data_IF_506003023104
#
_entry.id   IF_506003023104
#
_cell.length_a   1.000
_cell.length_b   1.000
_cell.length_c   1.000
_cell.angle_alpha   90.00
_cell.angle_beta   90.00
_cell.angle_gamma   90.00
#
_symmetry.space_group_name_H-M   'P 1'
#
loop_
_entity.id
_entity.type
_entity.pdbx_description
1 polymer ?
#
# COMPACT_ATOMS: atom_id res chain seq x y z
N UNK A 1 13.47 -9.91 7.51
CA UNK A 1 12.45 -10.68 8.39
C UNK A 1 13.09 -11.54 9.14
N UNK A 2 14.49 -12.29 8.22
CA UNK A 2 15.06 -13.24 9.15
C UNK A 2 15.41 -12.17 11.09
N UNK A 3 16.04 -11.29 11.03
CA UNK A 3 16.13 -10.74 12.15
C UNK A 3 14.86 -10.40 12.84
N UNK A 4 13.81 -10.46 12.53
CA UNK A 4 12.42 -10.41 13.45
C UNK A 4 11.90 -11.91 13.71
N UNK A 5 12.75 -13.32 13.04
CA UNK A 5 12.66 -14.12 13.80
C UNK A 5 12.18 -15.08 12.97
N UNK A 6 11.76 -14.82 11.56
CA UNK A 6 11.53 -15.64 10.70
C UNK A 6 12.15 -16.63 10.42
N UNK A 7 12.16 -18.05 9.80
CA UNK A 7 13.18 -18.65 9.27
C UNK A 7 13.20 -18.52 7.86
N UNK A 8 14.70 -18.52 7.53
CA UNK A 8 15.81 -18.49 6.54
C UNK A 8 14.87 -18.60 5.25
N UNK A 9 14.11 -19.62 4.82
CA UNK A 9 13.22 -19.92 3.75
C UNK A 9 12.41 -18.95 3.30
N UNK A 10 11.26 -18.97 4.43
CA UNK A 10 10.26 -18.40 5.01
C UNK A 10 10.40 -16.77 4.25
N UNK A 11 11.60 -16.35 5.27
CA UNK A 11 11.84 -15.12 4.69
C UNK A 11 12.52 -14.46 3.22
N UNK A 12 13.42 -15.72 2.68
CA UNK A 12 13.55 -15.38 1.62
C UNK A 12 12.39 -15.39 0.47
N UNK A 13 11.11 -16.45 0.58
CA UNK A 13 10.32 -16.47 -0.47
C UNK A 13 9.46 -15.13 0.02
N UNK A 14 9.00 -14.65 0.96
CA UNK A 14 8.22 -13.87 1.37
C UNK A 14 9.14 -12.19 0.99
N UNK A 15 10.23 -12.03 1.26
CA UNK A 15 10.91 -11.06 0.62
C UNK A 15 10.70 -10.95 -0.69
N UNK A 16 10.95 -11.61 -1.99
CA UNK A 16 10.98 -11.80 -3.03
C UNK A 16 9.20 -11.53 -3.37
N UNK A 17 8.48 -12.50 -2.72
CA UNK A 17 7.09 -11.95 -2.86
C UNK A 17 6.56 -10.52 -2.52
N UNK A 18 6.86 -10.19 -1.10
CA UNK A 18 6.61 -8.63 -1.31
C UNK A 18 7.52 -7.79 -2.13
N UNK A 19 8.61 -7.78 -2.55
CA UNK A 19 9.04 -6.90 -3.44
C UNK A 19 8.46 -7.37 -5.13
N UNK A 20 8.16 -8.22 -5.54
CA UNK A 20 8.19 -8.70 -6.70
C UNK A 20 6.32 -8.25 -6.81
N UNK A 21 6.14 -7.84 -5.88
CA UNK A 21 4.14 -8.06 -5.17
C UNK A 21 3.59 -9.02 -5.78
N UNK A 22 4.32 -10.54 -5.81
CA UNK A 22 3.62 -11.56 -6.05
C UNK A 22 2.57 -12.28 -5.16
N UNK A 23 2.91 -11.84 -3.87
CA UNK A 23 2.26 -12.37 -2.55
C UNK A 23 1.54 -14.05 -2.48
N UNK A 24 2.80 -14.84 -2.86
CA UNK A 24 3.23 -16.10 -2.65
C UNK A 24 3.89 -16.35 -1.29
N UNK A 25 3.10 -16.67 0.01
CA UNK A 25 3.35 -17.26 0.96
C UNK A 25 3.79 -18.68 1.18
N UNK A 26 4.48 -18.98 2.05
CA UNK A 26 5.05 -20.68 2.52
C UNK A 26 4.30 -20.84 3.27
N UNK A 27 3.48 -20.37 3.90
CA UNK A 27 2.08 -20.80 4.71
C UNK A 27 0.76 -20.98 3.93
N UNK A 28 -0.47 -21.61 4.56
CA UNK A 28 -1.80 -21.32 3.96
C UNK A 28 -2.24 -20.67 4.47
N UNK A 29 -2.16 -20.14 5.79
CA UNK A 29 -2.38 -18.72 6.55
C UNK A 29 -1.70 -17.56 6.63
N UNK A 30 -1.10 -17.14 5.00
CA UNK A 30 -0.64 -16.52 4.18
C UNK A 30 0.50 -15.51 5.32
N UNK A 31 0.82 -14.60 5.83
CA UNK A 31 1.21 -13.82 7.06
C UNK A 31 0.79 -13.39 8.15
N UNK A 32 -0.44 -14.02 8.39
CA UNK A 32 -1.51 -14.26 9.78
C UNK A 32 -0.58 -15.01 10.25
N UNK A 33 0.13 -16.13 9.81
CA UNK A 33 0.77 -17.23 10.85
C UNK A 33 2.15 -17.04 11.43
N UNK A 34 2.46 -15.89 11.10
CA UNK A 34 3.81 -15.02 12.08
C UNK A 34 3.44 -14.06 13.20
N UNK A 35 4.23 -13.17 13.86
CA UNK A 35 4.44 -12.52 15.02
C UNK A 35 4.00 -11.30 14.55
N UNK A 36 3.61 -10.40 15.13
CA UNK A 36 3.02 -8.96 15.41
C UNK A 36 4.31 -8.40 14.80
N UNK A 37 5.08 -8.52 14.83
CA UNK A 37 6.75 -8.08 13.89
C UNK A 37 6.98 -8.18 13.00
N UNK A 38 6.65 -9.36 12.76
CA UNK A 38 7.08 -10.03 10.92
C UNK A 38 5.92 -9.26 10.02
N UNK A 39 4.35 -9.47 10.75
CA UNK A 39 3.95 -8.72 10.05
C UNK A 39 4.02 -7.23 9.44
N UNK A 40 3.93 -6.37 10.76
CA UNK A 40 4.48 -4.99 10.05
C UNK A 40 6.05 -4.75 9.32
N UNK A 41 6.72 -5.67 9.55
CA UNK A 41 7.88 -5.66 8.76
C UNK A 41 7.61 -5.86 7.20
N UNK A 42 6.56 -7.04 7.12
CA UNK A 42 6.60 -7.03 5.76
C UNK A 42 5.60 -6.03 5.16
N UNK A 43 4.36 -5.30 6.09
CA UNK A 43 3.96 -4.23 5.32
C UNK A 43 4.65 -2.88 5.04
N UNK A 44 5.83 -2.68 5.80
CA UNK A 44 6.69 -1.90 5.33
C UNK A 44 7.84 -2.22 4.20
N UNK A 45 8.04 -3.32 3.86
CA UNK A 45 8.54 -3.92 2.86
C UNK A 45 7.56 -3.84 1.13
N UNK A 46 6.47 -4.13 1.65
CA UNK A 46 5.23 -3.88 0.76
C UNK A 46 5.35 -2.28 0.04
N UNK A 47 4.66 -1.28 1.29
CA UNK A 47 5.06 -0.48 0.49
C UNK A 47 5.88 0.51 0.16
N UNK A 48 6.83 0.33 0.70
CA UNK A 48 8.23 0.85 0.11
C UNK A 48 8.44 0.03 -1.54
N UNK A 49 8.25 -1.16 -1.45
CA UNK A 49 8.14 -2.07 -2.79
C UNK A 49 7.34 -1.48 -4.02
N UNK A 50 5.83 -0.16 -3.27
CA UNK A 50 5.03 0.14 -4.13
C UNK A 50 5.22 1.67 -4.59
N UNK A 51 6.51 2.50 -3.99
CA UNK A 51 7.11 3.25 -4.35
C UNK A 51 7.93 3.64 -5.74
N UNK A 52 7.81 4.80 -6.25
CA UNK A 52 8.82 4.79 -7.75
C UNK A 52 9.75 4.20 -7.33
N UNK A 53 11.00 3.52 -8.07
CA UNK A 53 12.39 3.31 -7.64
C UNK A 53 13.37 4.75 -8.27
N UNK A 54 12.91 5.48 -8.87
CA UNK A 54 13.66 6.69 -9.22
C UNK A 54 14.05 7.68 -7.85
N UNK A 55 12.89 7.33 -6.95
CA UNK A 55 12.92 7.79 -5.71
C UNK A 55 13.97 7.40 -5.22
N UNK A 56 14.29 6.03 -5.00
CA UNK A 56 15.71 5.11 -4.11
C UNK A 56 17.08 6.24 -5.43
N UNK A 57 17.03 6.34 -6.44
CA UNK A 57 17.92 6.42 -7.22
C UNK A 57 18.47 7.82 -6.65
N UNK A 58 17.42 8.87 -6.33
CA UNK A 58 17.27 10.25 -6.34
C UNK A 58 18.47 10.30 -4.40
N UNK A 59 17.92 9.71 -3.69
CA UNK A 59 17.91 9.31 -2.50
C UNK A 59 19.42 8.83 -2.32
N UNK A 60 19.65 7.51 -3.39
CA UNK A 60 21.60 7.64 -3.27
C UNK A 60 22.61 8.50 -4.03
N UNK A 61 21.41 9.60 -4.95
CA UNK A 61 22.21 10.40 -5.03
C UNK A 61 22.29 11.60 -4.32
N UNK A 62 21.73 11.65 -3.15
CA UNK A 62 22.07 12.78 -2.47
C UNK A 62 21.02 13.90 -2.54
N UNK A 63 20.35 13.77 -4.05
CA UNK A 63 19.15 14.55 -4.58
C UNK A 63 17.65 14.44 -3.25
N UNK A 64 17.89 14.63 -1.82
CA UNK A 64 16.92 14.62 -1.22
C UNK A 64 15.56 15.59 -1.92
N UNK A 65 15.92 16.83 -2.48
CA UNK A 65 14.36 17.87 -2.67
C UNK A 65 13.91 17.52 -3.81
N UNK A 66 14.57 16.64 -4.46
CA UNK A 66 13.81 15.81 -5.91
C UNK A 66 13.25 14.57 -5.73
N UNK A 67 13.87 14.15 -4.69
CA UNK A 67 12.77 12.43 -4.45
C UNK A 67 11.75 13.01 -3.10
N UNK A 68 11.64 14.11 -2.47
CA UNK A 68 10.83 14.32 -2.25
C UNK A 68 9.25 15.56 -2.74
N UNK A 69 10.09 16.04 -4.12
CA UNK A 69 9.28 16.48 -4.93
C UNK A 69 8.46 15.88 -5.74
N UNK A 70 8.09 14.65 -5.98
CA UNK A 70 7.85 13.54 -6.64
C UNK A 70 6.18 13.76 -6.07
N UNK A 71 5.47 14.72 -6.86
CA UNK A 71 4.00 14.46 -6.93
C UNK A 71 3.10 13.46 -6.22
N UNK A 72 3.68 12.24 -7.45
CA UNK A 72 3.01 10.62 -7.24
C UNK A 72 3.19 9.90 -5.59
N UNK A 73 4.71 10.50 -5.37
CA UNK A 73 5.01 9.79 -3.92
C UNK A 73 4.17 10.26 -3.07
N UNK A 74 3.80 11.62 -2.43
CA UNK A 74 3.10 12.30 -1.72
C UNK A 74 1.94 12.01 -1.51
N UNK A 75 1.05 11.78 -2.74
CA UNK A 75 -0.30 11.17 -3.45
C UNK A 75 -0.17 9.58 -2.88
N UNK A 76 0.12 9.03 -3.26
CA UNK A 76 0.86 7.50 -2.68
C UNK A 76 0.24 7.27 -0.98
N UNK A 77 1.16 7.46 -0.38
CA UNK A 77 1.68 8.33 0.84
C UNK A 77 0.26 8.61 1.79
N UNK A 78 -0.46 9.61 1.42
CA UNK A 78 -1.79 10.55 1.96
C UNK A 78 -2.71 8.82 1.64
N UNK A 79 -2.68 8.75 -0.03
CA UNK A 79 -3.85 7.85 0.21
C UNK A 79 -3.89 6.39 0.77
N UNK A 80 -2.54 6.16 0.90
CA UNK A 80 -2.45 5.24 2.05
C UNK A 80 -2.85 5.13 3.60
N UNK A 81 -2.27 6.38 4.20
CA UNK A 81 -2.40 6.90 5.19
C UNK A 81 -3.73 7.19 5.75
N UNK A 82 -4.60 8.05 4.73
CA UNK A 82 -6.22 8.19 4.56
C UNK A 82 -6.66 7.08 4.77
N UNK A 83 -7.01 6.35 3.79
CA UNK A 83 -7.59 5.25 4.00
C UNK A 83 -7.24 4.36 5.14
N UNK A 84 -5.62 4.03 5.50
CA UNK A 84 -5.66 2.99 6.68
C UNK A 84 -6.31 3.27 8.11
N UNK A 85 -6.37 4.87 7.82
CA UNK A 85 -6.72 5.30 9.19
C UNK A 85 -8.01 5.56 9.41
N UNK A 86 -8.84 5.70 8.21
CA UNK A 86 -10.65 5.17 8.08
C UNK A 86 -11.23 4.03 7.98
N UNK A 87 -9.94 2.86 7.68
CA UNK A 87 -10.39 1.44 7.89
C UNK A 87 -10.53 1.46 9.31
N UNK A 88 -9.09 1.69 9.98
CA UNK A 88 -9.17 1.31 11.02
C UNK A 88 -9.92 2.31 12.21
N UNK A 89 -10.55 3.11 11.75
CA UNK A 89 -11.94 3.41 12.98
C UNK A 89 -13.01 2.61 12.81
N UNK A 90 -12.89 2.12 11.75
CA UNK A 90 -14.09 1.63 11.05
C UNK A 90 -14.44 0.01 11.42
N UNK A 91 -13.24 -0.58 11.71
CA UNK A 91 -12.89 -2.17 11.90
C UNK A 91 -12.66 -1.96 13.86
N UNK A 92 -12.37 -0.86 13.98
CA UNK A 92 -12.05 -0.72 15.65
C UNK A 92 -12.74 -1.19 16.42
N UNK A 93 -14.30 -1.69 16.46
CA UNK A 93 -15.17 -2.64 17.24
C UNK A 93 -15.13 -4.23 17.40
N UNK A 94 -14.30 -4.16 16.03
CA UNK A 94 -13.97 -6.10 15.77
C UNK A 94 -12.68 -6.38 16.96
N UNK A 95 -11.95 -5.71 16.87
CA UNK A 95 -10.60 -6.11 17.70
C UNK A 95 -10.14 -4.96 19.05
N UNK A 96 -9.98 -5.91 20.18
CA UNK A 96 -9.23 -5.37 21.34
C UNK A 96 -8.22 -4.60 21.41
N UNK A 97 -7.47 -4.12 20.77
CA UNK A 97 -6.57 -3.42 20.77
C UNK A 97 -6.44 -2.49 19.48
N UNK A 98 -6.06 -0.97 20.21
CA UNK A 98 -5.49 -0.54 18.84
C UNK A 98 -4.72 -0.62 18.20
N UNK A 99 -3.09 -1.15 18.37
CA UNK A 99 -2.19 -1.32 17.96
C UNK A 99 -3.09 -2.64 16.80
N UNK A 100 -3.57 -3.47 17.68
CA UNK A 100 -4.24 -4.33 16.75
C UNK A 100 -4.97 -4.02 15.12
N UNK A 101 -5.38 -3.35 15.63
CA UNK A 101 -6.58 -2.39 14.44
C UNK A 101 -6.12 -1.94 13.45
N UNK A 102 -4.76 -1.00 13.80
CA UNK A 102 -3.70 -0.44 13.00
C UNK A 102 -3.05 -1.27 12.10
N UNK A 103 -2.52 -2.70 12.74
CA UNK A 103 -1.46 -3.21 11.99
C UNK A 103 -2.96 -4.04 10.70
N UNK A 104 -3.33 -4.70 11.36
CA UNK A 104 -4.74 -5.51 9.88
C UNK A 104 -5.35 -4.05 9.22
N UNK A 105 -5.29 -2.52 9.77
CA UNK A 105 -5.49 -1.81 8.30
C UNK A 105 -4.65 -1.59 7.30
N UNK A 106 -3.48 -0.87 8.09
CA UNK A 106 -2.03 -0.71 7.17
C UNK A 106 -1.91 -1.69 6.16
N UNK A 107 -1.65 -3.12 6.90
CA UNK A 107 -1.12 -4.36 6.59
C UNK A 107 -2.43 -4.56 5.14
N UNK A 108 -3.81 -4.64 5.07
CA UNK A 108 -4.59 -4.88 4.73
C UNK A 108 -4.56 -3.75 3.20
N UNK A 109 -4.54 -2.59 3.31
CA UNK A 109 -4.30 -0.77 2.81
C UNK A 109 -2.93 -1.94 1.97
N UNK A 110 -1.84 -2.09 2.55
CA UNK A 110 -0.18 -1.79 1.82
C UNK A 110 -0.65 -3.18 1.06
N UNK A 111 -1.73 -4.40 1.12
CA UNK A 111 -1.15 -5.45 0.03
C UNK A 111 -2.17 -5.39 -1.09
N UNK A 112 -3.36 -4.65 -0.69
CA UNK A 112 -4.04 -4.07 -2.22
C UNK A 112 -3.48 -3.28 -2.63
N UNK A 113 -2.91 -1.64 -2.20
CA UNK A 113 -2.62 -0.77 -3.43
C UNK A 113 -1.57 -1.22 -4.01
N UNK A 114 -0.33 -2.00 -3.44
CA UNK A 114 0.67 -2.55 -4.03
C UNK A 114 0.91 -3.83 -4.96
N UNK A 115 -0.91 -4.22 -4.88
CA UNK A 115 -1.06 -5.42 -5.42
C UNK A 115 -0.39 -6.82 -5.02
N UNK A 116 0.04 -6.89 -4.31
CA UNK A 116 0.70 -8.23 -3.47
C UNK A 116 0.09 -9.15 -3.33
N UNK A 117 -1.09 -9.27 -2.62
CA UNK A 117 -2.20 -10.31 -1.83
C UNK A 117 -1.82 -11.09 -1.28
N UNK A 118 -0.83 -10.25 -0.02
CA UNK A 118 -0.73 -11.04 1.31
C UNK A 118 -2.08 -10.77 2.28
N UNK A 119 -2.46 -12.02 3.22
CA UNK A 119 -3.45 -11.42 3.54
C UNK A 119 -2.81 -11.90 5.40
N UNK A 120 -3.53 -11.06 6.23
CA UNK A 120 -3.09 -11.34 8.00
C UNK A 120 -4.48 -12.01 8.42
N UNK A 121 -5.81 -11.36 8.09
CA UNK A 121 -7.37 -11.61 8.27
C UNK A 121 -7.96 -11.93 6.97
N UNK A 122 -9.13 -12.30 7.44
CA UNK A 122 -10.49 -12.42 6.50
C UNK A 122 -10.74 -11.22 6.70
N UNK A 123 -10.44 -10.00 5.71
CA UNK A 123 -11.26 -8.70 5.16
C UNK A 123 -12.59 -9.05 5.09
N UNK A 124 -13.41 -10.35 4.62
CA UNK A 124 -15.04 -10.44 4.02
C UNK A 124 -15.39 -10.32 5.84
N UNK A 125 -14.89 -10.42 6.70
CA UNK A 125 -15.46 -9.65 8.00
C UNK A 125 -16.07 -8.57 8.16
N UNK A 126 -14.86 -7.66 7.26
CA UNK A 126 -15.28 -6.39 8.00
C UNK A 126 -16.11 -5.65 7.44
N UNK A 127 -16.99 -4.32 8.03
CA UNK A 127 -17.88 -3.87 7.74
C UNK A 127 -18.17 -3.20 6.24
N UNK A 128 -19.28 -2.96 5.60
CA UNK A 128 -19.27 -2.64 4.08
C UNK A 128 -18.35 -1.58 3.67
N UNK A 129 -18.08 -0.46 4.44
CA UNK A 129 -17.17 0.58 4.01
C UNK A 129 -15.61 0.18 4.14
N UNK A 130 -15.45 -0.27 4.89
CA UNK A 130 -13.68 -1.01 4.62
C UNK A 130 -13.81 -1.91 3.23
N UNK A 131 -14.35 -2.57 3.20
CA UNK A 131 -14.85 -3.18 1.97
C UNK A 131 -14.72 -2.45 0.52
N UNK A 132 -15.20 -1.47 0.61
CA UNK A 132 -15.39 -0.39 -0.60
C UNK A 132 -14.33 0.29 -0.64
N UNK A 133 -13.60 0.44 0.34
CA UNK A 133 -12.46 1.74 0.00
C UNK A 133 -11.65 0.50 -0.02
N UNK A 134 -10.99 -0.44 0.33
CA UNK A 134 -10.36 -1.42 -0.62
C UNK A 134 -10.38 -1.70 -2.09
N UNK A 135 -12.01 -2.30 -1.94
CA UNK A 135 -11.88 -1.92 -3.49
C UNK A 135 -11.79 -1.12 -4.54
N UNK A 136 -11.83 0.26 -4.25
CA UNK A 136 -11.17 1.41 -4.75
C UNK A 136 -9.47 1.37 -4.31
N UNK A 137 -9.09 0.75 -3.68
CA UNK A 137 -7.44 0.90 -3.66
C UNK A 137 -7.16 -0.15 -4.82
N UNK A 138 -8.17 -1.16 -5.13
CA UNK A 138 -7.57 -2.25 -6.14
C UNK A 138 -7.91 -1.41 -7.30
N UNK A 139 -8.48 -0.73 -7.45
CA UNK A 139 -8.38 -0.07 -8.95
C UNK A 139 -6.81 0.89 -9.08
N UNK A 140 -6.59 1.80 -8.15
CA UNK A 140 -5.68 2.53 -8.09
C UNK A 140 -4.35 2.18 -8.34
N UNK A 141 -4.05 1.32 -7.74
CA UNK A 141 -2.74 0.13 -7.66
C UNK A 141 -1.41 1.51 -7.21
N UNK A 142 -0.20 0.69 -7.19
CA UNK A 142 1.11 1.60 -6.94
C UNK A 142 1.42 2.92 -7.74
N UNK A 143 3.08 3.17 -6.93
CA UNK A 143 3.49 4.20 -8.45
C UNK A 143 3.75 4.21 -9.79
N UNK A 144 3.71 4.38 -10.46
CA UNK A 144 4.67 4.26 -11.84
C UNK A 144 6.22 4.56 -11.39
N UNK A 145 6.88 3.01 -12.20
CA UNK A 145 7.95 2.67 -12.37
C UNK A 145 8.54 1.78 -10.80
N UNK A 146 6.94 1.43 -10.27
CA UNK A 146 7.35 0.12 -8.96
C UNK A 146 7.10 -1.15 -9.73
N UNK A 147 6.98 -1.98 -8.96
CA UNK A 147 6.78 -3.64 -9.08
C UNK A 147 5.15 -3.44 -9.11
N UNK A 148 4.87 -2.72 -8.38
CA UNK A 148 2.72 -2.89 -8.34
C UNK A 148 2.04 -3.18 -9.84
N UNK A 149 1.09 -3.67 -9.81
CA UNK A 149 -0.20 -3.59 -10.68
C UNK A 149 -0.91 -2.23 -10.52
N UNK A 150 -2.12 -2.54 -11.11
CA UNK A 150 -3.06 -1.42 -10.94
C UNK A 150 -3.31 -0.31 -12.19
N UNK A 151 -3.91 0.55 -12.38
CA UNK A 151 -3.82 1.67 -12.75
C UNK A 151 -3.01 3.34 -11.85
N UNK A 152 -2.08 3.32 -11.94
CA UNK A 152 -0.84 3.95 -11.45
C UNK A 152 -1.46 5.24 -10.86
N UNK A 153 -1.14 5.57 -9.74
CA UNK A 153 -1.23 6.77 -9.20
C UNK A 153 -0.88 8.15 -10.30
N UNK A 154 0.04 8.29 -10.44
CA UNK A 154 0.17 9.12 -11.44
C UNK A 154 -0.61 9.57 -12.39
N UNK A 155 -1.52 8.17 -13.36
CA UNK A 155 -2.54 8.46 -14.27
C UNK A 155 -3.59 8.74 -13.81
N UNK A 156 -3.62 8.67 -12.27
CA UNK A 156 -5.09 8.96 -11.77
C UNK A 156 -5.31 10.16 -11.25
N UNK A 157 -3.93 11.03 -10.89
CA UNK A 157 -3.85 12.10 -10.90
C UNK A 157 -3.69 13.34 -12.19
N UNK A 158 -3.19 12.67 -13.50
CA UNK A 158 -3.12 13.22 -14.75
C UNK A 158 -4.68 13.40 -14.86
N UNK A 159 -5.82 11.97 -14.86
CA UNK A 159 -7.22 12.14 -15.17
C UNK A 159 -7.75 13.10 -14.40
N UNK A 160 -7.55 13.35 -12.78
CA UNK A 160 -7.91 14.51 -11.95
C UNK A 160 -7.53 16.03 -12.61
N UNK A 161 -6.24 16.00 -12.88
CA UNK A 161 -6.38 17.19 -13.56
C UNK A 161 -6.63 17.87 -14.70
N UNK A 162 -6.83 16.74 -15.36
CA UNK A 162 -7.61 16.87 -17.05
C UNK A 162 -9.11 17.17 -16.67
N UNK A 163 -9.50 16.59 -16.23
CA UNK A 163 -11.19 17.05 -15.79
C UNK A 163 -11.31 18.34 -15.34
N UNK A 164 -10.36 18.85 -13.75
CA UNK A 164 -10.52 19.93 -13.27
C UNK A 164 -9.49 20.79 -14.23
N UNK A 165 -9.20 20.96 -15.42
CA UNK A 165 -8.58 21.62 -16.54
C UNK A 165 -10.25 21.82 -17.37
N UNK A 166 -10.77 20.92 -18.06
CA UNK A 166 -12.06 20.80 -18.60
C UNK A 166 -12.93 21.41 -17.91
N UNK A 167 -13.09 21.39 -16.94
CA UNK A 167 -14.53 21.88 -15.97
C UNK A 167 -14.11 23.38 -16.09
N UNK A 168 -12.53 24.02 -15.63
CA UNK A 168 -12.60 25.53 -15.70
C UNK A 168 -12.41 26.13 -16.96
N UNK A 169 -12.18 25.23 -18.23
CA UNK A 169 -12.60 26.32 -19.40
C UNK A 169 -13.69 26.39 -20.30
N UNK A 170 -14.64 25.39 -19.18
CA UNK A 170 -16.43 25.21 -19.48
C UNK A 170 -16.64 26.65 -19.18
N UNK A 171 -16.12 26.68 -17.26
CA UNK A 171 -17.07 27.96 -16.60
C UNK A 171 -16.21 29.65 -16.98
N UNK A 172 -15.09 29.26 -17.36
CA UNK A 172 -14.13 30.35 -17.90
C UNK A 172 -14.05 30.32 -19.83
N UNK A 173 -14.60 30.12 -20.57
CA UNK A 173 -13.85 30.09 -21.89
C UNK A 173 -13.45 31.58 -22.05
N UNK A 174 -12.02 31.34 -22.44
CA UNK A 174 -10.98 33.04 -23.14
C UNK A 174 -11.13 32.78 -24.60
#
# INVERSE_FOLDING_TARGET
>A
LCLCGMPLFDSLCTTFGSVGTGGFGVKNSSIGGYSPLIQNAVTILMILSGVNYTVYFCLLSRQFKEAFSIEEVRWYFLIIFASALTIAWNIRPLYATLGETLRHSFFQVGTIITTTGFATTDFNMWPQLSKTILLLLMMIGACAGSTGGGIKVSRVLILFKAIRKELSMMIHPR
#
